data_IF_748446881300
#
_entry.id   IF_748446881300
#
_cell.length_a   1.000
_cell.length_b   1.000
_cell.length_c   1.000
_cell.angle_alpha   90.00
_cell.angle_beta   90.00
_cell.angle_gamma   90.00
#
_symmetry.space_group_name_H-M   'P 1'
#
loop_
_entity.id
_entity.type
_entity.pdbx_description
1 polymer ?
#
# COMPACT_ATOMS: atom_id res chain seq x y z
N UNK A 1 -55.20 -11.10 20.88
CA UNK A 1 -54.26 -10.16 20.71
C UNK A 1 -53.12 -10.10 21.58
N UNK A 2 -52.01 -10.38 20.85
CA UNK A 2 -50.40 -10.39 21.21
C UNK A 2 -50.56 -8.51 21.60
N UNK A 3 -50.16 -8.16 23.27
CA UNK A 3 -50.00 -7.05 23.74
C UNK A 3 -48.41 -7.20 23.81
N UNK A 4 -47.57 -7.30 22.54
CA UNK A 4 -46.03 -6.96 22.49
C UNK A 4 -46.17 -5.43 23.57
N UNK A 5 -45.23 -5.59 24.90
CA UNK A 5 -45.28 -5.07 25.32
C UNK A 5 -44.25 -3.86 24.56
N UNK A 6 -44.66 -2.65 24.89
CA UNK A 6 -44.47 -1.29 24.33
C UNK A 6 -43.02 -1.08 24.62
N UNK A 7 -42.46 -1.98 25.47
CA UNK A 7 -41.19 -1.54 26.45
C UNK A 7 -40.17 -2.55 25.39
N UNK A 8 -40.13 -3.56 24.77
CA UNK A 8 -39.95 -4.53 24.06
C UNK A 8 -39.23 -3.75 23.09
N UNK A 9 -40.35 -3.15 21.87
CA UNK A 9 -39.87 -2.22 21.10
C UNK A 9 -38.73 -1.22 20.94
N UNK A 10 -38.68 -0.28 22.36
CA UNK A 10 -38.23 0.87 22.89
C UNK A 10 -36.54 0.09 22.63
N UNK A 11 -36.87 -1.11 23.44
CA UNK A 11 -35.18 -1.73 23.31
C UNK A 11 -34.68 -2.29 22.54
N UNK A 12 -35.28 -2.23 21.52
CA UNK A 12 -34.73 -2.90 20.02
C UNK A 12 -34.12 -1.77 19.55
N UNK A 13 -35.23 -0.82 18.88
CA UNK A 13 -34.62 0.31 18.78
C UNK A 13 -33.54 1.33 19.00
N UNK A 14 -33.51 1.18 20.52
CA UNK A 14 -32.28 1.60 21.14
C UNK A 14 -30.92 0.99 21.08
N UNK A 15 -30.85 -0.63 20.56
CA UNK A 15 -29.49 -1.34 20.61
C UNK A 15 -29.53 -0.77 19.09
N UNK A 16 -30.10 -0.77 18.37
CA UNK A 16 -29.87 -0.63 16.60
C UNK A 16 -29.39 0.38 16.40
N UNK A 17 -29.90 1.99 17.64
CA UNK A 17 -29.20 3.25 17.19
C UNK A 17 -27.34 2.92 18.06
N UNK A 18 -27.12 2.05 18.77
CA UNK A 18 -25.81 1.58 19.41
C UNK A 18 -25.24 0.81 18.32
N UNK A 19 -25.75 -0.31 17.91
CA UNK A 19 -25.05 -0.39 16.95
C UNK A 19 -24.72 0.07 15.24
N UNK A 20 -25.31 0.70 15.29
CA UNK A 20 -25.10 1.98 14.00
C UNK A 20 -24.07 2.73 14.35
N UNK A 21 -23.82 3.33 15.49
CA UNK A 21 -23.06 4.54 15.74
C UNK A 21 -21.57 3.64 15.96
N UNK A 22 -21.27 2.45 16.54
CA UNK A 22 -20.39 1.86 16.98
C UNK A 22 -19.84 1.28 15.48
N UNK A 23 -20.48 0.73 14.65
CA UNK A 23 -20.03 0.18 13.43
C UNK A 23 -19.89 1.52 12.64
N UNK A 24 -20.39 2.91 12.31
CA UNK A 24 -19.77 4.08 12.09
C UNK A 24 -17.87 4.17 12.43
N UNK A 25 -18.24 4.19 13.60
CA UNK A 25 -16.84 4.47 14.20
C UNK A 25 -15.72 3.72 13.96
N UNK A 26 -16.42 2.56 13.90
CA UNK A 26 -15.35 1.14 13.40
C UNK A 26 -14.56 1.45 11.35
N UNK A 27 -15.92 1.84 10.93
CA UNK A 27 -15.21 2.08 9.49
C UNK A 27 -14.64 3.67 9.83
N UNK A 28 -15.15 4.88 10.30
CA UNK A 28 -14.38 5.56 10.27
C UNK A 28 -12.54 5.73 10.76
N UNK A 29 -12.59 4.83 11.57
CA UNK A 29 -11.41 4.69 12.26
C UNK A 29 -10.37 3.80 11.73
N UNK A 30 -11.04 2.71 10.44
CA UNK A 30 -10.22 1.62 9.61
C UNK A 30 -9.78 2.93 8.26
N UNK A 31 -10.73 3.36 7.91
CA UNK A 31 -10.54 4.36 6.75
C UNK A 31 -9.28 5.87 7.41
N UNK A 32 -9.20 6.01 8.51
CA UNK A 32 -8.03 7.11 8.87
C UNK A 32 -6.93 6.03 8.92
N UNK A 33 -6.75 5.00 9.49
CA UNK A 33 -5.71 4.05 9.31
C UNK A 33 -5.13 4.21 7.67
N UNK A 34 -6.28 3.49 6.99
CA UNK A 34 -6.09 3.30 5.31
C UNK A 34 -4.74 4.79 5.02
N UNK A 35 -5.88 5.80 5.44
CA UNK A 35 -4.84 6.99 4.47
C UNK A 35 -4.05 7.48 5.29
N UNK A 36 -3.60 7.19 6.56
CA UNK A 36 -2.31 7.68 7.05
C UNK A 36 -1.36 6.44 6.35
N UNK A 37 -1.28 5.62 6.21
CA UNK A 37 -0.71 4.12 5.32
C UNK A 37 -0.35 5.17 4.80
N UNK A 38 -1.03 5.20 3.57
CA UNK A 38 -0.90 5.87 1.95
C UNK A 38 -0.77 6.48 1.81
N UNK A 39 -0.69 8.18 3.02
CA UNK A 39 0.08 9.28 2.77
C UNK A 39 1.40 9.06 3.31
N UNK A 40 1.60 7.78 3.95
CA UNK A 40 2.98 7.50 4.91
C UNK A 40 3.82 6.88 3.91
N UNK A 41 3.38 6.27 2.74
CA UNK A 41 3.86 5.81 1.46
C UNK A 41 4.63 6.23 0.44
N UNK A 42 3.35 7.17 0.18
CA UNK A 42 3.64 8.55 -0.77
C UNK A 42 4.80 9.43 -0.61
N UNK A 43 5.08 9.45 0.66
CA UNK A 43 6.04 10.13 1.07
C UNK A 43 8.05 9.89 0.85
N UNK A 44 7.59 8.14 1.01
CA UNK A 44 9.08 7.66 0.51
C UNK A 44 8.88 6.79 -1.06
N UNK A 45 8.22 7.43 -1.65
CA UNK A 45 7.97 6.66 -3.49
C UNK A 45 7.34 5.86 -3.51
N UNK A 46 5.87 5.19 -2.98
CA UNK A 46 5.20 4.27 -3.07
C UNK A 46 3.99 4.60 -2.92
N UNK A 47 2.66 3.84 -3.51
CA UNK A 47 1.52 3.94 -3.64
C UNK A 47 1.22 2.49 -3.00
N UNK A 48 -0.24 2.45 -2.65
CA UNK A 48 -0.71 1.42 -2.17
C UNK A 48 -2.02 1.00 -2.43
N UNK A 49 -2.43 -0.06 -3.08
CA UNK A 49 -3.92 -0.51 -3.22
C UNK A 49 -4.70 -1.61 -2.68
N UNK A 50 -5.09 -1.77 -2.40
CA UNK A 50 -6.57 -2.77 -1.75
C UNK A 50 -8.18 -2.44 -2.31
N UNK A 51 -8.96 -3.77 -2.06
CA UNK A 51 -10.17 -4.01 -3.13
C UNK A 51 -11.14 -3.18 -2.59
N UNK A 52 -10.89 -3.04 -1.11
CA UNK A 52 -12.16 -2.19 -0.46
C UNK A 52 -12.12 -0.32 -0.27
N UNK A 53 -11.13 -0.13 -1.07
CA UNK A 53 -10.51 1.20 -0.45
C UNK A 53 -10.47 1.88 -1.99
N UNK A 54 -10.60 3.42 -2.53
CA UNK A 54 -10.28 3.91 -3.61
C UNK A 54 -9.12 4.21 -3.99
N UNK A 55 -8.90 4.18 -5.41
CA UNK A 55 -7.66 3.93 -5.96
C UNK A 55 -7.44 4.84 -5.87
N UNK A 56 -5.74 5.64 -6.19
CA UNK A 56 -5.19 6.27 -6.20
C UNK A 56 -4.46 7.28 -7.40
N UNK A 57 -4.83 8.21 -7.25
CA UNK A 57 -4.44 9.05 -8.77
C UNK A 57 -3.44 9.90 -8.82
N UNK A 58 -3.05 10.37 -7.51
CA UNK A 58 -2.26 11.16 -7.32
C UNK A 58 -1.09 11.38 -8.00
N UNK A 59 -0.76 10.07 -9.02
CA UNK A 59 0.67 9.92 -9.99
C UNK A 59 0.62 9.69 -10.98
N UNK A 60 -0.77 10.17 -11.58
CA UNK A 60 -0.90 10.38 -12.58
C UNK A 60 -0.22 10.66 -13.98
N UNK A 61 0.15 12.14 -13.59
CA UNK A 61 0.63 13.26 -14.80
C UNK A 61 2.11 13.45 -14.18
N UNK A 62 2.41 11.97 -13.58
CA UNK A 62 4.61 11.73 -13.49
C UNK A 62 4.31 11.67 -14.59
N UNK A 63 3.84 10.54 -15.76
CA UNK A 63 4.71 10.45 -16.89
C UNK A 63 5.12 11.73 -17.95
N UNK A 64 4.04 12.13 -17.39
CA UNK A 64 3.81 13.84 -18.75
C UNK A 64 4.40 15.36 -18.14
N UNK A 65 5.14 15.00 -16.66
CA UNK A 65 5.97 15.65 -16.29
C UNK A 65 7.60 15.11 -16.62
N UNK A 66 7.84 13.72 -16.67
CA UNK A 66 9.13 13.28 -17.54
C UNK A 66 9.22 13.48 -19.07
N UNK A 67 8.42 13.54 -19.42
CA UNK A 67 8.00 13.76 -21.21
C UNK A 67 8.54 14.96 -21.15
N UNK A 68 8.23 16.38 -20.51
CA UNK A 68 8.62 17.58 -20.46
C UNK A 68 10.24 17.84 -20.59
N UNK A 69 10.59 16.91 -19.75
CA UNK A 69 12.34 17.12 -19.65
C UNK A 69 12.90 16.27 -19.66
N UNK A 70 12.64 14.77 -20.46
CA UNK A 70 13.45 14.10 -21.08
C UNK A 70 13.35 14.08 -22.35
N UNK A 71 14.78 14.17 -23.33
CA UNK A 71 15.31 14.19 -24.54
C UNK A 71 14.24 13.38 -25.07
N UNK A 72 14.37 14.31 -26.50
CA UNK A 72 13.22 13.72 -27.57
C UNK A 72 13.37 12.36 -28.04
N UNK A 73 14.65 11.90 -28.06
CA UNK A 73 15.26 10.73 -28.90
C UNK A 73 14.73 9.51 -27.27
N UNK A 74 14.88 10.13 -26.08
CA UNK A 74 14.81 8.88 -24.75
C UNK A 74 13.58 8.35 -24.58
N UNK A 75 13.34 7.30 -24.27
CA UNK A 75 12.22 6.87 -23.89
C UNK A 75 11.83 6.83 -22.64
N UNK A 76 10.62 7.27 -22.19
CA UNK A 76 10.25 7.58 -20.91
C UNK A 76 9.38 6.20 -20.59
N UNK A 77 10.22 5.55 -19.45
CA UNK A 77 9.51 4.56 -18.48
C UNK A 77 9.10 4.34 -17.56
N UNK A 78 7.74 5.11 -17.54
CA UNK A 78 6.81 5.06 -16.33
C UNK A 78 5.36 3.77 -16.24
N UNK A 79 5.34 3.42 -14.94
CA UNK A 79 4.59 2.67 -15.51
C UNK A 79 3.12 2.92 -14.25
N UNK A 80 2.10 2.93 -14.84
CA UNK A 80 0.90 3.27 -14.29
C UNK A 80 0.60 2.25 -13.45
N UNK A 81 0.05 1.82 -11.87
CA UNK A 81 -0.92 0.92 -12.11
C UNK A 81 -2.26 0.44 -12.36
N UNK A 82 -2.52 -0.60 -13.14
CA UNK A 82 -3.69 -0.88 -13.85
C UNK A 82 -5.21 -0.92 -12.88
N UNK A 83 -5.99 -0.65 -12.18
CA UNK A 83 -6.83 -0.65 -11.28
C UNK A 83 -7.80 -1.94 -11.44
N UNK A 84 -7.83 -2.57 -12.57
CA UNK A 84 -8.70 -3.35 -12.52
C UNK A 84 -8.08 -4.94 -12.78
N UNK A 85 -6.87 -4.86 -13.44
CA UNK A 85 -5.56 -5.62 -12.95
C UNK A 85 -5.11 -5.86 -11.55
N UNK A 86 -5.46 -5.38 -11.12
CA UNK A 86 -4.60 -4.76 -9.66
C UNK A 86 -5.99 -5.84 -9.03
N UNK A 87 -7.11 -5.77 -8.95
CA UNK A 87 -8.40 -6.11 -8.27
C UNK A 87 -7.77 -7.84 -8.80
N UNK A 88 -8.07 -7.61 -9.96
CA UNK A 88 -7.78 -9.33 -10.69
C UNK A 88 -6.46 -9.98 -10.00
N UNK A 89 -5.74 -8.98 -9.84
CA UNK A 89 -4.68 -10.15 -9.33
C UNK A 89 -4.94 -10.48 -7.69
N UNK A 90 -5.50 -9.45 -7.02
CA UNK A 90 -5.95 -9.65 -5.60
C UNK A 90 -6.87 -11.20 -5.62
N UNK A 91 -7.79 -11.03 -6.51
CA UNK A 91 -9.02 -12.04 -6.80
C UNK A 91 -8.60 -13.36 -6.45
N UNK A 92 -7.06 -13.59 -7.97
CA UNK A 92 -6.52 -14.88 -8.31
C UNK A 92 -6.08 -15.48 -6.95
N UNK A 93 -5.13 -14.54 -6.27
CA UNK A 93 -4.12 -14.84 -5.66
C UNK A 93 -5.42 -15.34 -4.18
N UNK A 94 -6.20 -14.78 -3.60
CA UNK A 94 -7.05 -15.07 -3.00
C UNK A 94 -7.17 -16.52 -3.09
N UNK A 95 -8.00 -16.75 -4.28
CA UNK A 95 -8.51 -18.05 -4.74
C UNK A 95 -7.64 -18.83 -4.53
N UNK A 96 -6.69 -19.12 -5.03
CA UNK A 96 -5.46 -20.22 -4.91
C UNK A 96 -5.22 -19.95 -3.29
N UNK A 97 -5.06 -19.23 -2.40
CA UNK A 97 -5.08 -19.92 -1.06
C UNK A 97 -6.22 -19.88 0.00
N UNK A 98 -7.11 -19.75 -0.77
CA UNK A 98 -8.54 -20.46 -0.48
C UNK A 98 -8.96 -19.07 0.99
N UNK A 99 -8.48 -17.65 0.41
CA UNK A 99 -8.73 -17.00 1.47
C UNK A 99 -9.45 -15.51 0.67
N UNK A 100 -9.81 -14.45 1.30
CA UNK A 100 -10.62 -13.43 1.09
C UNK A 100 -10.00 -12.51 0.12
N UNK A 101 -9.79 -11.30 -0.90
CA UNK A 101 -9.43 -10.55 -1.63
C UNK A 101 -8.84 -9.54 -0.98
N UNK A 102 -9.84 -9.13 0.31
CA UNK A 102 -9.68 -8.26 1.47
C UNK A 102 -8.43 -8.58 2.31
N UNK A 103 -7.72 -9.85 2.40
CA UNK A 103 -6.73 -10.06 3.61
C UNK A 103 -6.02 -9.64 2.54
N UNK A 104 -5.46 -9.35 1.38
CA UNK A 104 -4.30 -8.52 0.63
C UNK A 104 -4.29 -7.21 0.01
N UNK A 105 -3.46 -6.34 0.05
CA UNK A 105 -2.81 -5.27 -0.42
C UNK A 105 -1.69 -5.08 -1.51
N UNK A 106 -1.56 -4.25 -1.87
CA UNK A 106 -0.47 -3.89 -3.09
C UNK A 106 0.40 -2.61 -2.80
N UNK A 107 1.99 -2.72 -2.41
CA UNK A 107 2.36 -1.84 -2.22
C UNK A 107 3.59 -1.72 -3.73
N UNK A 108 3.43 -0.74 -4.51
CA UNK A 108 3.74 -0.34 -5.68
C UNK A 108 4.96 0.80 -5.67
N UNK A 109 5.81 0.90 -6.27
CA UNK A 109 6.78 2.02 -6.73
C UNK A 109 6.27 2.99 -7.96
N UNK A 110 6.27 4.43 -7.07
CA UNK A 110 5.73 5.47 -7.78
C UNK A 110 6.72 6.20 -8.18
N UNK A 111 7.59 6.17 -7.61
CA UNK A 111 8.51 6.85 -7.67
C UNK A 111 9.36 6.49 -8.96
N UNK A 112 9.95 5.34 -9.16
CA UNK A 112 10.30 4.65 -10.47
C UNK A 112 12.05 5.37 -10.85
N UNK A 113 12.25 5.91 -10.02
CA UNK A 113 13.44 6.51 -9.96
C UNK A 113 13.21 8.28 -10.60
N UNK A 114 12.24 8.36 -10.78
CA UNK A 114 11.50 9.77 -11.18
C UNK A 114 11.76 10.90 -10.81
N UNK A 115 11.60 10.69 -9.14
CA UNK A 115 12.35 11.98 -8.41
C UNK A 115 13.75 12.28 -8.45
N UNK A 116 14.49 11.13 -8.61
CA UNK A 116 15.87 11.92 -9.05
C UNK A 116 16.44 12.48 -10.08
N UNK A 117 15.34 12.04 -11.24
CA UNK A 117 15.58 12.85 -12.51
C UNK A 117 14.80 13.90 -12.69
N UNK A 118 13.96 14.78 -11.70
CA UNK A 118 13.31 15.79 -11.39
C UNK A 118 13.86 16.54 -10.26
N UNK A 119 14.92 15.94 -9.75
CA UNK A 119 15.55 16.39 -8.80
C UNK A 119 15.27 17.09 -7.44
N UNK A 120 14.25 16.59 -7.32
CA UNK A 120 14.09 17.32 -6.26
C UNK A 120 14.21 17.15 -5.03
N UNK A 121 15.76 17.20 -4.15
CA UNK A 121 16.45 16.84 -2.98
C UNK A 121 15.79 17.30 -1.99
N UNK A 122 14.94 17.88 -1.52
CA UNK A 122 13.90 17.99 -0.75
C UNK A 122 12.97 16.65 -0.22
N UNK A 123 12.65 15.59 -1.41
CA UNK A 123 12.14 14.70 -1.29
C UNK A 123 12.51 13.53 -0.73
N UNK A 124 12.55 12.23 -0.45
CA UNK A 124 12.77 11.43 -0.31
C UNK A 124 12.69 10.10 -1.32
N UNK A 125 13.21 9.43 -2.23
CA UNK A 125 13.03 8.87 -3.17
C UNK A 125 14.08 7.28 -2.61
N UNK A 126 13.39 6.40 -3.50
CA UNK A 126 13.40 5.01 -3.31
C UNK A 126 13.87 3.94 -4.76
N UNK A 127 14.74 3.75 -4.59
CA UNK A 127 15.23 2.50 -5.32
C UNK A 127 14.39 1.32 -6.14
N UNK A 128 13.48 0.95 -5.64
CA UNK A 128 12.69 -0.31 -5.47
C UNK A 128 12.22 -1.07 -7.06
N UNK A 129 11.80 0.02 -7.83
CA UNK A 129 11.23 -0.17 -9.00
C UNK A 129 10.35 -1.51 -9.50
N UNK A 130 9.58 -2.13 -8.48
CA UNK A 130 8.88 -3.20 -8.00
C UNK A 130 7.32 -2.88 -7.42
N UNK A 131 6.57 -4.02 -7.38
CA UNK A 131 5.49 -4.54 -6.69
C UNK A 131 5.66 -5.58 -5.51
N UNK A 132 4.85 -4.98 -4.51
CA UNK A 132 4.67 -6.30 -3.70
C UNK A 132 3.55 -6.31 -3.37
N UNK A 133 2.67 -7.60 -3.65
CA UNK A 133 1.58 -7.94 -2.79
C UNK A 133 1.47 -8.72 -1.15
N UNK A 134 0.90 -8.12 -0.25
CA UNK A 134 1.05 -8.73 0.66
C UNK A 134 -0.31 -9.27 1.84
N UNK A 135 -0.40 -10.32 2.58
CA UNK A 135 -1.06 -11.13 3.06
C UNK A 135 -1.26 -10.48 4.58
N UNK A 136 -2.28 -9.75 5.04
CA UNK A 136 -2.66 -9.08 5.67
C UNK A 136 -3.32 -9.93 6.96
N UNK A 137 -2.95 -11.41 6.53
CA UNK A 137 -2.97 -12.65 7.80
C UNK A 137 -1.88 -12.89 8.52
N UNK A 138 -0.55 -12.48 7.52
CA UNK A 138 0.66 -12.79 8.09
C UNK A 138 1.43 -11.41 9.70
N UNK A 139 2.45 -11.78 10.07
CA UNK A 139 2.62 -10.88 10.97
C UNK A 139 4.19 -10.35 10.44
N UNK A 140 4.05 -9.22 10.18
CA UNK A 140 5.28 -8.68 9.64
C UNK A 140 6.19 -7.89 10.36
N UNK A 141 7.01 -7.60 10.65
CA UNK A 141 8.74 -7.02 11.60
C UNK A 141 9.37 -5.99 10.28
N UNK A 142 9.54 -4.33 10.69
CA UNK A 142 10.59 -3.96 9.56
C UNK A 142 11.63 -3.56 10.50
N UNK A 143 13.22 -4.21 9.58
CA UNK A 143 14.11 -4.29 10.07
C UNK A 143 15.10 -3.02 9.22
N UNK A 144 15.89 -2.42 10.13
CA UNK A 144 16.61 -1.66 9.59
C UNK A 144 18.38 -1.96 9.37
N UNK A 145 18.74 -1.94 8.45
CA UNK A 145 20.57 -2.13 7.96
C UNK A 145 21.31 -1.27 8.20
N UNK A 146 21.19 0.71 7.72
CA UNK A 146 21.70 1.14 7.60
C UNK A 146 20.78 2.35 7.99
N UNK A 147 21.11 3.61 8.92
CA UNK A 147 20.46 4.66 9.02
C UNK A 147 21.61 5.76 8.91
N UNK A 148 21.20 6.52 8.04
CA UNK A 148 21.77 8.19 8.16
C UNK A 148 20.20 9.13 8.56
N UNK A 149 20.71 10.53 8.28
CA UNK A 149 19.45 10.99 8.34
C UNK A 149 19.20 10.96 6.77
N UNK A 150 19.84 10.78 5.29
CA UNK A 150 20.15 11.07 4.21
C UNK A 150 19.59 10.00 3.40
N UNK A 151 19.57 8.25 4.25
CA UNK A 151 19.86 6.93 3.39
C UNK A 151 19.37 6.40 4.15
N UNK A 152 18.62 5.42 4.12
CA UNK A 152 18.13 4.26 4.75
C UNK A 152 18.07 3.03 4.06
N UNK A 153 18.39 2.29 4.37
CA UNK A 153 18.24 0.53 3.56
C UNK A 153 17.43 0.20 5.42
N UNK A 154 16.03 -0.23 4.60
CA UNK A 154 15.21 -1.25 5.78
C UNK A 154 14.98 -2.72 4.87
N UNK A 155 14.03 -3.17 5.52
CA UNK A 155 13.43 -4.68 5.26
C UNK A 155 11.81 -4.54 5.75
N UNK A 156 11.14 -5.08 4.94
CA UNK A 156 10.08 -5.53 5.69
C UNK A 156 10.14 -7.23 5.62
N UNK A 157 10.06 -7.89 6.59
CA UNK A 157 9.80 -9.45 6.51
C UNK A 157 8.68 -9.95 7.58
N UNK A 158 8.08 -10.95 6.51
CA UNK A 158 7.17 -11.78 6.87
C UNK A 158 7.83 -12.82 8.23
N UNK A 159 7.25 -13.10 8.51
CA UNK A 159 7.65 -14.34 9.96
C UNK A 159 7.24 -15.99 8.89
N UNK A 160 5.85 -15.61 7.78
CA UNK A 160 6.09 -16.76 7.31
C UNK A 160 6.78 -16.98 5.62
N UNK A 161 7.41 -18.26 5.79
CA UNK A 161 8.22 -18.14 4.15
C UNK A 161 7.41 -18.23 2.77
N UNK A 162 7.06 -17.75 2.17
CA UNK A 162 7.33 -17.30 0.95
C UNK A 162 6.05 -16.67 0.27
N UNK A 163 5.65 -15.42 1.23
CA UNK A 163 4.32 -15.20 1.57
C UNK A 163 4.21 -13.72 1.01
N UNK A 164 5.21 -13.01 0.56
CA UNK A 164 5.01 -11.74 0.58
C UNK A 164 5.65 -11.96 -1.56
N UNK A 165 4.28 -11.65 -2.49
CA UNK A 165 4.63 -11.99 -3.62
C UNK A 165 5.32 -10.51 -4.67
N UNK A 166 6.02 -10.59 -5.36
CA UNK A 166 7.11 -9.55 -5.70
C UNK A 166 7.30 -9.69 -7.21
N UNK A 167 7.04 -8.45 -7.75
CA UNK A 167 7.40 -8.32 -9.09
C UNK A 167 7.88 -6.96 -9.80
N UNK A 168 9.16 -7.08 -10.74
CA UNK A 168 9.11 -5.81 -11.54
C UNK A 168 8.17 -5.66 -12.21
N UNK A 169 7.73 -4.24 -12.11
CA UNK A 169 6.48 -3.51 -12.88
C UNK A 169 6.31 -3.77 -14.73
N UNK A 170 8.02 -3.60 -15.22
CA UNK A 170 7.78 -3.67 -16.84
C UNK A 170 7.82 -5.32 -16.94
N UNK A 171 8.07 -6.13 -16.47
CA UNK A 171 8.09 -7.80 -16.92
C UNK A 171 6.70 -8.29 -16.03
N UNK A 172 5.84 -7.56 -15.19
CA UNK A 172 4.44 -8.04 -15.36
C UNK A 172 3.73 -7.61 -16.51
N UNK A 173 3.97 -6.40 -16.84
CA UNK A 173 2.89 -5.26 -17.72
C UNK A 173 3.52 -6.09 -19.06
N UNK A 174 4.90 -6.08 -19.39
CA UNK A 174 4.84 -7.34 -20.73
C UNK A 174 4.83 -8.16 -21.11
N UNK A 175 5.10 -8.95 -19.59
CA UNK A 175 5.56 -10.66 -19.57
C UNK A 175 4.71 -11.77 -19.11
N UNK A 176 3.52 -11.28 -18.64
CA UNK A 176 2.68 -11.53 -17.74
C UNK A 176 2.96 -12.79 -17.23
N UNK A 177 4.27 -12.22 -16.31
CA UNK A 177 5.01 -13.47 -15.43
C UNK A 177 4.47 -13.84 -14.24
N UNK A 178 4.17 -14.69 -13.31
CA UNK A 178 3.36 -14.85 -12.20
C UNK A 178 4.40 -14.01 -11.05
N UNK A 179 5.72 -13.33 -11.23
CA UNK A 179 6.10 -13.02 -9.88
C UNK A 179 6.94 -14.24 -9.16
N UNK A 180 7.55 -13.38 -8.43
CA UNK A 180 8.79 -14.68 -7.17
C UNK A 180 7.99 -14.55 -5.91
N UNK A 181 7.84 -15.38 -5.11
CA UNK A 181 7.43 -15.38 -3.96
C UNK A 181 8.85 -15.38 -3.17
N UNK A 182 9.05 -14.27 -1.97
CA UNK A 182 9.37 -14.03 -0.82
C UNK A 182 9.35 -14.24 0.43
N UNK A 183 10.28 -14.23 1.48
CA UNK A 183 9.89 -13.77 2.80
C UNK A 183 10.02 -12.15 3.33
N UNK A 184 11.22 -11.14 2.57
CA UNK A 184 10.92 -10.45 2.47
C UNK A 184 11.44 -9.51 1.65
N UNK A 185 11.12 -7.92 1.16
CA UNK A 185 11.75 -7.35 0.71
C UNK A 185 12.31 -5.92 0.93
N UNK A 186 13.74 -5.49 0.34
CA UNK A 186 14.55 -4.45 0.72
C UNK A 186 14.02 -3.21 -0.08
N UNK A 187 14.67 -2.14 0.99
CA UNK A 187 14.28 -0.71 0.34
C UNK A 187 14.99 -0.21 0.49
N UNK A 188 15.54 0.36 0.20
CA UNK A 188 16.49 1.79 0.05
C UNK A 188 15.96 3.11 -0.51
N UNK A 189 16.15 3.89 0.56
CA UNK A 189 15.29 5.45 0.36
C UNK A 189 16.95 6.32 0.43
N UNK A 190 16.50 7.36 -0.34
CA UNK A 190 17.43 8.04 -0.24
C UNK A 190 17.12 9.72 -0.17
N UNK A 191 17.42 10.75 0.54
CA UNK A 191 16.58 12.08 0.35
C UNK A 191 16.78 12.88 1.72
N UNK A 192 16.81 14.34 1.91
CA UNK A 192 17.25 15.14 3.22
C UNK A 192 15.93 14.42 4.28
N UNK A 193 15.13 14.21 4.15
CA UNK A 193 13.82 13.48 4.74
C UNK A 193 13.73 12.35 5.11
N UNK A 194 14.67 11.54 4.39
CA UNK A 194 14.49 9.70 4.23
C UNK A 194 14.23 9.35 5.94
N UNK A 195 14.99 10.04 6.54
CA UNK A 195 14.76 9.56 8.37
C UNK A 195 13.30 9.60 8.78
N UNK A 196 12.85 11.01 8.56
CA UNK A 196 11.51 11.23 8.83
C UNK A 196 10.42 10.98 8.30
N UNK A 197 10.35 10.54 7.20
CA UNK A 197 9.81 9.70 5.67
C UNK A 197 9.69 8.20 6.40
N UNK A 198 10.77 7.72 6.92
CA UNK A 198 10.94 6.11 7.12
C UNK A 198 10.35 5.56 8.30
N UNK A 199 10.10 6.56 9.32
CA UNK A 199 10.23 6.92 10.39
C UNK A 199 8.03 6.64 10.46
N UNK A 200 7.72 7.57 9.81
CA UNK A 200 6.46 7.51 9.82
C UNK A 200 5.56 6.83 8.68
N UNK A 201 6.33 6.18 7.51
CA UNK A 201 6.13 4.99 6.76
C UNK A 201 6.21 3.32 7.85
N UNK A 202 7.17 3.01 9.02
CA UNK A 202 7.20 2.94 9.88
C UNK A 202 6.02 2.32 10.48
N UNK A 203 6.05 3.48 11.42
CA UNK A 203 4.51 3.84 12.21
C UNK A 203 3.07 2.99 11.82
N UNK A 204 3.08 3.89 10.49
CA UNK A 204 2.09 3.85 9.85
C UNK A 204 1.56 2.13 9.35
N UNK A 205 2.99 2.05 8.63
CA UNK A 205 2.42 0.24 8.34
C UNK A 205 2.21 -0.76 9.49
N UNK A 206 3.10 -0.61 10.37
CA UNK A 206 2.66 -1.49 11.70
C UNK A 206 1.58 -1.35 12.41
N UNK A 207 0.71 0.03 12.19
CA UNK A 207 -0.41 -0.06 13.03
C UNK A 207 -1.95 -0.39 12.03
N UNK A 208 -1.42 -0.28 10.43
CA UNK A 208 -2.37 -0.82 9.23
C UNK A 208 -2.24 -2.44 9.36
N UNK A 209 -1.20 -3.02 9.27
CA UNK A 209 -0.84 -4.73 9.40
C UNK A 209 -1.15 -5.53 10.65
N UNK A 210 -1.16 -4.79 12.00
CA UNK A 210 -0.78 -5.34 13.11
C UNK A 210 -2.46 -5.28 13.52
N UNK A 211 -3.10 -5.26 12.81
CA UNK A 211 -4.98 -4.92 13.21
C UNK A 211 -5.37 -6.36 13.78
#
# INVERSE_FOLDING_TARGET
MIKLKSYSIIIYLVISFFTIEGYSQIDTTNSKVWISFKNSAHNIGFCVYHIQQEACEDHSEVKDELLKISDPESEVYYYQLDTKWAKNRLISLAKNNASKPENYFILFDVDQGSFAKLYDSTKTSNSYKMFSVFDLRDNFEIKTHRKSNSSIIFKIVSDRASSILTNTMWREFFSHRLGCLSSEIEISLIGSTSLKDYQSFKDKFMNFVEK
#
